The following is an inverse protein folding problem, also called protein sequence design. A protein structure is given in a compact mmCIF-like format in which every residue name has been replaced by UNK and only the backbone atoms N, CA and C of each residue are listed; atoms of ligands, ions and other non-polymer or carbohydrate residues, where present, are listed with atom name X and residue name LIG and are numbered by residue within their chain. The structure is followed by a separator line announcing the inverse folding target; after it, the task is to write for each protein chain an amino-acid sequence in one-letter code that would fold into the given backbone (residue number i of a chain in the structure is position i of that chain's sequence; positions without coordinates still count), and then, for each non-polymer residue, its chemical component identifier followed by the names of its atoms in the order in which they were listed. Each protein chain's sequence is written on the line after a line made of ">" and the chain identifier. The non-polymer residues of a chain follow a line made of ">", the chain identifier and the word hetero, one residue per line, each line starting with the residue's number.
data_IF_505085279375
#
_entry.id   IF_505085279375
#
_cell.length_a   1.000
_cell.length_b   1.000
_cell.length_c   1.000
_cell.angle_alpha   90.00
_cell.angle_beta   90.00
_cell.angle_gamma   90.00
#
_symmetry.space_group_name_H-M   'P 1'
#
loop_
_entity.id
_entity.type
_entity.pdbx_description
1 polymer ?
#
# COMPACT_ATOMS: atom_id res chain seq x y z
N UNK A 1 16.95 53.80 -5.74
CA UNK A 1 15.63 53.69 -4.70
C UNK A 1 15.08 52.17 -5.15
N UNK A 2 14.85 51.33 -4.55
CA UNK A 2 14.28 49.90 -4.36
C UNK A 2 12.93 50.26 -4.13
N UNK A 3 12.22 49.22 -4.55
CA UNK A 3 12.01 47.59 -3.84
C UNK A 3 11.08 46.96 -5.25
N UNK A 4 11.23 45.88 -4.94
CA UNK A 4 11.63 44.29 -3.80
C UNK A 4 10.45 43.06 -3.86
N UNK A 5 10.50 41.90 -4.53
CA UNK A 5 9.43 40.79 -4.00
C UNK A 5 8.57 40.42 -4.14
N UNK A 6 7.63 39.41 -4.71
CA UNK A 6 8.08 38.29 -4.51
C UNK A 6 8.32 37.17 -5.63
N UNK A 7 9.43 36.39 -5.67
CA UNK A 7 9.97 35.19 -5.78
C UNK A 7 9.09 34.16 -4.97
N UNK A 8 8.58 33.37 -5.55
CA UNK A 8 8.47 31.64 -5.18
C UNK A 8 9.45 30.70 -5.21
N UNK A 9 10.12 30.42 -4.15
CA UNK A 9 11.31 29.89 -4.70
C UNK A 9 11.21 28.49 -5.22
N UNK A 10 12.56 28.13 -6.51
CA UNK A 10 12.79 26.42 -6.37
C UNK A 10 13.67 26.48 -5.61
N UNK A 11 13.14 25.17 -4.60
CA UNK A 11 13.55 24.80 -3.39
C UNK A 11 13.20 23.14 -3.42
N UNK A 12 12.93 22.23 -4.29
CA UNK A 12 13.19 21.34 -3.98
C UNK A 12 14.89 20.52 -4.71
N UNK A 13 16.09 20.59 -3.84
CA UNK A 13 16.84 20.34 -4.43
C UNK A 13 17.23 18.99 -5.08
N UNK A 14 18.25 18.42 -6.37
CA UNK A 14 17.70 17.66 -7.27
C UNK A 14 18.18 16.03 -6.57
N UNK A 15 18.71 16.72 -5.58
CA UNK A 15 19.87 15.32 -4.42
C UNK A 15 18.66 14.85 -3.65
N UNK A 16 17.47 15.08 -4.11
CA UNK A 16 16.22 13.97 -2.89
C UNK A 16 15.19 13.54 -4.15
N UNK A 17 15.23 13.14 -4.90
CA UNK A 17 15.05 12.04 -5.50
C UNK A 17 15.21 11.05 -5.14
N UNK A 18 14.62 9.98 -4.09
CA UNK A 18 14.63 8.43 -3.69
C UNK A 18 15.41 8.24 -5.07
N UNK A 19 16.42 7.08 -4.85
CA UNK A 19 17.51 6.67 -6.19
C UNK A 19 15.96 5.94 -7.26
N UNK A 20 16.12 6.12 -8.34
CA UNK A 20 15.33 5.14 -9.39
C UNK A 20 15.18 3.77 -8.91
N UNK A 21 15.62 3.35 -7.59
CA UNK A 21 15.94 2.18 -7.02
C UNK A 21 15.14 1.62 -6.05
N UNK A 22 14.23 2.72 -5.83
CA UNK A 22 13.38 2.29 -4.73
C UNK A 22 11.82 1.75 -5.39
N UNK A 23 11.57 2.06 -6.74
CA UNK A 23 10.52 1.04 -7.25
C UNK A 23 11.17 0.62 -8.87
N UNK A 24 12.39 0.57 -8.85
CA UNK A 24 13.07 -0.72 -9.91
C UNK A 24 12.32 -1.73 -9.52
N UNK A 25 11.27 -2.47 -9.53
CA UNK A 25 10.95 -3.81 -9.86
C UNK A 25 11.73 -4.07 -10.89
N UNK A 26 12.94 -4.36 -10.96
CA UNK A 26 13.34 -5.04 -12.22
C UNK A 26 12.45 -6.26 -12.57
N UNK A 27 12.15 -6.72 -13.24
CA UNK A 27 12.13 -8.17 -13.42
C UNK A 27 13.36 -9.08 -13.26
N UNK A 28 13.42 -9.64 -11.91
CA UNK A 28 14.17 -10.24 -11.21
C UNK A 28 13.55 -11.82 -11.70
N UNK A 29 14.28 -12.97 -11.62
CA UNK A 29 13.72 -13.74 -11.97
C UNK A 29 12.36 -13.91 -10.80
N UNK A 30 11.36 -14.58 -11.53
CA UNK A 30 9.90 -14.98 -10.95
C UNK A 30 10.58 -15.71 -9.79
N UNK A 31 11.46 -16.79 -9.46
CA UNK A 31 11.90 -16.65 -7.98
C UNK A 31 12.45 -16.38 -6.99
N UNK A 32 12.42 -14.35 -7.38
CA UNK A 32 12.29 -13.93 -6.14
C UNK A 32 11.33 -13.51 -5.68
N UNK A 33 10.28 -12.90 -6.57
CA UNK A 33 8.59 -12.81 -6.23
C UNK A 33 8.08 -13.35 -5.59
N UNK A 34 8.69 -14.99 -6.22
CA UNK A 34 8.09 -16.36 -5.53
C UNK A 34 8.61 -16.28 -3.74
N UNK A 35 9.61 -16.05 -3.37
CA UNK A 35 10.66 -16.07 -2.42
C UNK A 35 9.99 -14.94 -1.32
N UNK A 36 9.81 -13.64 -2.22
CA UNK A 36 9.13 -12.56 -1.27
C UNK A 36 7.79 -12.59 -0.72
N UNK A 37 6.79 -13.59 -1.34
CA UNK A 37 5.89 -13.91 -1.28
C UNK A 37 6.14 -15.17 -0.13
N UNK A 38 6.77 -15.85 0.01
CA UNK A 38 6.70 -17.03 0.84
C UNK A 38 7.58 -16.36 2.31
N UNK A 39 7.75 -15.11 2.13
CA UNK A 39 8.97 -14.86 3.53
C UNK A 39 7.44 -13.69 4.08
N UNK A 40 6.71 -12.94 2.94
CA UNK A 40 5.60 -12.24 3.32
C UNK A 40 4.80 -12.96 4.15
N UNK A 41 4.52 -14.12 4.13
CA UNK A 41 3.33 -15.42 4.52
C UNK A 41 4.07 -15.97 5.62
N UNK A 42 5.12 -15.94 5.80
CA UNK A 42 6.12 -16.36 6.73
C UNK A 42 6.06 -15.36 8.32
N UNK A 43 5.95 -14.20 7.78
CA UNK A 43 5.86 -12.86 8.71
C UNK A 43 4.53 -12.99 9.55
N UNK A 44 3.15 -13.17 8.68
CA UNK A 44 1.89 -13.24 8.55
C UNK A 44 1.47 -14.47 9.70
N UNK A 45 2.29 -15.32 9.36
CA UNK A 45 1.90 -16.89 10.45
C UNK A 45 3.33 -16.89 11.79
N UNK A 46 4.50 -15.50 11.89
CA UNK A 46 4.99 -15.09 13.46
C UNK A 46 3.95 -14.55 13.59
N UNK A 47 3.48 -13.67 13.39
CA UNK A 47 2.33 -12.79 14.59
C UNK A 47 1.10 -13.99 14.59
N UNK A 48 0.75 -15.09 13.52
CA UNK A 48 -0.78 -15.83 14.54
C UNK A 48 0.25 -16.81 15.25
N UNK A 49 1.37 -16.88 15.48
CA UNK A 49 2.11 -18.16 16.49
C UNK A 49 2.29 -17.15 17.65
N UNK A 50 2.91 -16.05 17.29
CA UNK A 50 3.13 -14.98 18.75
C UNK A 50 1.84 -14.66 19.40
N UNK A 51 0.60 -14.74 18.61
CA UNK A 51 -1.01 -14.62 19.97
C UNK A 51 -0.95 -15.97 20.01
N UNK A 52 -0.85 -17.19 19.49
CA UNK A 52 -1.20 -18.18 20.08
C UNK A 52 0.50 -18.77 21.25
N UNK A 53 1.33 -18.08 21.31
CA UNK A 53 2.33 -17.61 22.03
C UNK A 53 3.39 -18.79 22.06
N UNK A 54 3.49 -19.00 21.12
CA UNK A 54 4.70 -20.13 20.51
C UNK A 54 6.02 -19.20 20.24
N UNK A 55 7.29 -19.97 20.53
CA UNK A 55 8.07 -18.75 20.12
C UNK A 55 8.34 -18.77 19.06
N UNK A 56 9.09 -17.47 18.59
CA UNK A 56 9.16 -17.03 16.97
C UNK A 56 10.78 -16.85 17.18
N UNK A 57 11.08 -17.44 15.70
CA UNK A 57 12.56 -16.75 15.44
C UNK A 57 12.70 -15.98 14.58
N UNK A 58 12.94 -14.62 14.58
CA UNK A 58 12.98 -13.43 14.36
C UNK A 58 14.07 -13.63 13.07
N UNK A 59 14.96 -13.83 13.10
CA UNK A 59 15.92 -13.73 12.46
C UNK A 59 15.62 -14.03 10.88
N UNK A 60 14.64 -15.25 10.99
CA UNK A 60 14.18 -15.90 9.90
C UNK A 60 12.90 -14.98 9.21
N UNK A 61 12.74 -13.74 9.68
CA UNK A 61 11.30 -12.76 9.15
C UNK A 61 12.02 -12.15 8.20
N UNK A 62 13.50 -12.07 8.03
CA UNK A 62 14.00 -10.98 7.15
C UNK A 62 13.15 -9.37 7.29
N UNK A 63 13.14 -8.87 8.29
CA UNK A 63 12.58 -7.36 8.45
C UNK A 63 12.94 -6.47 8.17
N UNK A 64 12.46 -5.15 7.47
CA UNK A 64 12.61 -3.99 7.28
C UNK A 64 13.75 -3.98 8.58
N UNK A 65 14.96 -3.15 8.26
CA UNK A 65 15.86 -2.05 9.06
C UNK A 65 14.85 -1.63 9.83
N UNK A 66 13.92 -0.45 9.69
CA UNK A 66 13.26 0.74 10.21
C UNK A 66 12.69 -0.02 11.51
N UNK A 67 12.69 -1.72 11.47
CA UNK A 67 11.69 -2.11 13.32
C UNK A 67 13.07 -2.54 13.75
N UNK A 68 13.03 -1.96 15.22
CA UNK A 68 13.65 -2.42 16.24
C UNK A 68 13.29 -4.37 16.68
N UNK A 69 14.13 -4.78 15.97
CA UNK A 69 13.86 -6.20 16.49
C UNK A 69 14.22 -6.80 17.58
N UNK A 70 14.58 -5.75 18.69
CA UNK A 70 14.69 -6.37 20.25
C UNK A 70 13.50 -6.28 20.87
N UNK A 71 12.77 -4.59 20.44
CA UNK A 71 11.57 -4.10 20.57
C UNK A 71 10.37 -5.71 20.48
N UNK A 72 10.51 -5.59 19.08
CA UNK A 72 9.73 -6.23 19.09
C UNK A 72 9.46 -8.34 19.12
N UNK A 73 10.75 -8.46 19.50
CA UNK A 73 10.59 -9.87 20.12
C UNK A 73 10.06 -9.64 21.73
N UNK A 74 10.29 -8.37 22.09
CA UNK A 74 9.51 -8.54 23.85
C UNK A 74 8.22 -7.78 23.29
N UNK A 75 7.82 -7.26 22.59
CA UNK A 75 6.18 -7.18 22.37
C UNK A 75 5.50 -8.07 21.80
N UNK A 76 6.06 -9.24 21.00
CA UNK A 76 5.26 -10.73 20.43
C UNK A 76 5.10 -11.26 21.89
N UNK A 77 6.49 -11.43 22.79
CA UNK A 77 6.42 -12.41 23.73
C UNK A 77 5.23 -11.80 24.94
N UNK A 78 4.74 -10.57 24.78
CA UNK A 78 3.96 -9.79 25.77
C UNK A 78 2.60 -9.62 25.29
N UNK A 79 2.67 -10.17 23.74
CA UNK A 79 1.31 -10.50 23.18
C UNK A 79 0.04 -11.30 23.40
N UNK A 80 0.99 -12.79 23.57
CA UNK A 80 -0.05 -13.52 24.49
C UNK A 80 -0.34 -13.56 25.99
N UNK A 81 -0.05 -12.90 26.98
CA UNK A 81 -0.01 -12.39 28.28
C UNK A 81 -1.10 -10.90 28.50
N UNK A 82 -1.24 -10.28 27.33
CA UNK A 82 -1.98 -9.09 27.21
C UNK A 82 -3.31 -9.71 26.69
N UNK A 83 -3.68 -10.52 25.44
CA UNK A 83 -4.70 -10.99 24.70
C UNK A 83 -5.51 -12.22 26.23
N UNK A 84 -4.54 -12.70 26.66
CA UNK A 84 -5.00 -13.74 27.74
C UNK A 84 -5.84 -12.98 28.78
N UNK A 85 -5.65 -11.82 29.46
CA UNK A 85 -5.63 -10.97 30.25
C UNK A 85 -7.21 -10.23 30.36
N UNK A 86 -7.12 -9.69 28.34
CA UNK A 86 -7.85 -9.19 28.11
C UNK A 86 -8.99 -11.10 27.88
N UNK A 87 -8.85 -11.97 26.84
CA UNK A 87 -9.59 -13.00 27.20
C UNK A 87 -10.41 -13.34 28.35
N UNK A 88 -9.97 -13.08 29.87
CA UNK A 88 -10.64 -13.27 30.83
C UNK A 88 -11.58 -12.26 31.34
N UNK A 89 -11.41 -11.00 30.65
CA UNK A 89 -12.17 -9.85 31.12
C UNK A 89 -13.25 -9.88 29.93
N UNK A 90 -13.02 -10.50 28.42
CA UNK A 90 -13.73 -10.90 27.80
C UNK A 90 -14.81 -11.40 27.49
N UNK A 91 -14.44 -12.74 27.79
CA UNK A 91 -14.78 -13.99 27.38
C UNK A 91 -15.49 -14.74 28.85
N UNK A 92 -17.00 -14.38 28.47
CA UNK A 92 -17.87 -15.17 28.99
C UNK A 92 -18.12 -15.85 28.01
N UNK A 93 -18.03 -15.88 27.26
CA UNK A 93 -18.16 -16.71 25.79
C UNK A 93 -16.94 -16.93 24.64
N UNK A 94 -16.76 -18.28 24.87
CA UNK A 94 -16.19 -19.01 23.74
C UNK A 94 -14.85 -18.61 23.72
N UNK A 95 -13.90 -19.28 23.63
CA UNK A 95 -12.38 -19.19 23.21
C UNK A 95 -12.26 -18.48 21.92
N UNK A 96 -11.44 -17.50 21.80
CA UNK A 96 -10.78 -16.82 20.57
C UNK A 96 -9.93 -17.18 20.57
N UNK A 97 -9.95 -18.17 19.04
CA UNK A 97 -9.04 -18.55 18.29
C UNK A 97 -8.36 -17.93 17.29
N UNK A 98 -7.40 -17.19 17.13
CA UNK A 98 -7.26 -16.19 16.27
C UNK A 98 -6.47 -17.05 15.01
N UNK A 99 -6.90 -17.17 14.42
CA UNK A 99 -6.55 -17.44 13.07
C UNK A 99 -6.21 -16.69 11.58
N UNK A 100 -6.73 -15.53 11.62
CA UNK A 100 -6.65 -14.63 10.82
C UNK A 100 -5.65 -13.56 11.53
N UNK A 101 -4.61 -12.49 10.70
CA UNK A 101 -3.67 -11.66 11.23
C UNK A 101 -4.61 -10.32 11.27
N UNK A 102 -5.88 -10.14 11.03
CA UNK A 102 -7.07 -9.34 11.15
C UNK A 102 -7.62 -9.76 12.39
N UNK A 103 -7.81 -10.93 12.94
CA UNK A 103 -8.27 -11.24 14.62
C UNK A 103 -7.69 -10.25 15.66
N UNK A 104 -6.25 -10.53 14.90
CA UNK A 104 -5.48 -10.28 15.94
C UNK A 104 -5.28 -8.44 16.22
N UNK A 105 -5.44 -8.26 14.36
CA UNK A 105 -5.48 -6.46 14.93
C UNK A 105 -6.91 -5.88 15.58
N UNK A 106 -8.10 -6.89 15.25
CA UNK A 106 -9.11 -6.16 16.01
C UNK A 106 -9.37 -6.37 17.49
N UNK A 107 -8.53 -7.35 17.67
CA UNK A 107 -8.06 -7.56 19.43
C UNK A 107 -7.73 -6.15 19.78
N UNK A 108 -6.01 -5.98 19.23
CA UNK A 108 -5.38 -4.86 19.41
C UNK A 108 -6.33 -3.62 19.50
N UNK A 109 -7.48 -3.04 18.68
CA UNK A 109 -8.11 -2.11 18.76
C UNK A 109 -8.93 -1.85 20.20
N UNK A 110 -9.50 -3.03 20.48
CA UNK A 110 -10.29 -3.25 21.76
C UNK A 110 -9.28 -3.19 23.16
N UNK A 111 -7.78 -3.00 23.02
CA UNK A 111 -7.23 -3.17 24.23
C UNK A 111 -7.29 -1.71 24.52
N UNK A 112 -6.99 -1.15 25.77
CA UNK A 112 -6.79 -0.06 26.63
C UNK A 112 -5.82 1.05 25.13
N UNK A 113 -6.00 2.17 25.37
CA UNK A 113 -5.20 2.99 24.73
C UNK A 113 -3.42 3.15 25.41
N UNK A 114 -3.36 2.97 26.79
CA UNK A 114 -2.07 2.50 27.07
C UNK A 114 -1.52 1.48 27.02
N UNK A 115 -2.57 0.12 26.59
CA UNK A 115 -1.25 -0.75 26.26
C UNK A 115 -1.38 -0.95 25.12
N UNK A 116 -2.31 -0.26 24.26
CA UNK A 116 -1.94 -0.25 22.77
C UNK A 116 -0.60 0.53 22.09
N UNK A 117 -0.20 1.75 22.68
CA UNK A 117 0.90 2.68 22.72
C UNK A 117 2.70 1.58 23.25
N UNK A 118 1.98 0.80 23.80
CA UNK A 118 3.08 -0.51 24.25
C UNK A 118 3.52 -0.98 22.80
N UNK A 119 2.23 -1.60 21.45
CA UNK A 119 2.51 -2.61 20.80
C UNK A 119 3.24 -1.81 19.31
N UNK A 120 3.62 -0.40 19.40
CA UNK A 120 3.82 -0.12 18.39
C UNK A 120 4.47 -0.61 17.15
N UNK A 121 5.60 -1.70 17.44
CA UNK A 121 6.18 -2.49 16.02
C UNK A 121 5.33 -4.00 16.02
N UNK A 122 4.32 -4.02 17.04
CA UNK A 122 3.45 -5.49 16.28
C UNK A 122 2.56 -4.67 15.41
N UNK A 123 1.96 -3.22 15.15
CA UNK A 123 1.10 -2.18 14.95
C UNK A 123 1.64 -2.04 13.64
N UNK A 124 2.85 -1.82 13.45
CA UNK A 124 3.97 -1.64 11.71
C UNK A 124 3.70 -2.73 11.33
N UNK A 125 4.11 -4.19 12.13
CA UNK A 125 4.15 -5.51 11.57
C UNK A 125 2.81 -5.91 10.96
N UNK A 126 1.75 -5.52 11.51
CA UNK A 126 0.36 -5.89 11.36
C UNK A 126 -0.09 -4.94 9.76
N UNK A 127 0.22 -3.86 10.32
CA UNK A 127 0.39 -2.31 8.11
C UNK A 127 0.86 -3.24 7.57
N UNK A 128 2.26 -3.95 7.70
CA UNK A 128 2.82 -4.56 6.33
C UNK A 128 2.33 -6.01 5.95
N UNK A 129 1.80 -6.55 6.43
CA UNK A 129 1.07 -7.27 6.61
C UNK A 129 -0.35 -7.37 5.57
N UNK A 130 -0.95 -6.21 6.00
CA UNK A 130 -2.00 -5.88 5.28
C UNK A 130 -1.82 -5.05 4.09
N UNK A 131 -1.05 -4.63 4.32
CA UNK A 131 -0.36 -3.81 2.76
C UNK A 131 -0.13 -4.70 1.52
N UNK A 132 0.48 -5.84 1.75
CA UNK A 132 1.03 -6.96 0.48
C UNK A 132 0.37 -7.38 -0.16
N UNK A 133 -1.07 -8.13 0.15
CA UNK A 133 -1.85 -8.16 -0.49
C UNK A 133 -2.85 -7.03 -1.31
N UNK A 134 -3.06 -5.74 -0.54
CA UNK A 134 -3.69 -4.68 -1.60
C UNK A 134 -2.06 -4.06 -2.55
N UNK A 135 -1.29 -4.14 -2.40
CA UNK A 135 -0.17 -3.81 -3.43
C UNK A 135 -0.21 -5.04 -3.72
N UNK A 136 -0.07 -6.12 -4.13
CA UNK A 136 -0.58 -6.87 -4.98
C UNK A 136 -1.76 -6.80 -5.91
N UNK A 137 -2.59 -7.07 -5.39
CA UNK A 137 -3.76 -6.94 -5.86
C UNK A 137 -4.02 -5.80 -7.34
N UNK A 138 -3.76 -4.72 -6.78
CA UNK A 138 -3.36 -3.62 -7.32
C UNK A 138 -2.84 -3.75 -8.59
N UNK A 139 -1.91 -3.93 -8.38
CA UNK A 139 0.15 -4.27 -9.46
C UNK A 139 -1.06 -5.14 -10.29
N UNK A 140 -1.60 -6.67 -9.45
CA UNK A 140 -2.44 -7.57 -10.90
C UNK A 140 -3.13 -6.69 -11.68
N UNK A 141 -4.29 -5.96 -11.08
CA UNK A 141 -5.42 -5.38 -11.54
C UNK A 141 -4.79 -4.28 -12.81
N UNK A 142 -3.99 -3.58 -12.65
CA UNK A 142 -3.06 -2.89 -13.49
C UNK A 142 -2.17 -3.59 -14.89
N UNK A 143 -1.76 -4.65 -14.80
CA UNK A 143 -1.32 -5.64 -15.45
C UNK A 143 -2.31 -6.35 -16.43
N UNK A 144 -3.43 -6.54 -15.68
CA UNK A 144 -4.49 -7.57 -16.40
C UNK A 144 -5.37 -6.26 -17.46
N UNK A 145 -5.24 -5.08 -16.71
CA UNK A 145 -5.64 -3.91 -17.80
C UNK A 145 -4.72 -3.51 -18.85
N UNK A 146 -3.57 -3.68 -18.27
CA UNK A 146 -2.39 -3.40 -19.75
C UNK A 146 -2.33 -4.33 -20.86
N UNK A 147 -2.75 -5.68 -20.25
CA UNK A 147 -3.20 -7.24 -21.33
C UNK A 147 -3.99 -6.52 -22.50
N UNK A 148 -5.27 -5.93 -21.99
CA UNK A 148 -6.32 -5.74 -22.89
C UNK A 148 -5.82 -4.43 -23.68
N UNK A 149 -5.00 -3.42 -23.20
CA UNK A 149 -5.01 -2.15 -23.87
C UNK A 149 -3.67 -2.33 -24.62
N UNK A 150 -2.54 -3.09 -24.59
CA UNK A 150 -1.52 -3.24 -25.48
C UNK A 150 -1.44 -4.65 -26.03
N UNK A 151 -2.37 -4.55 -27.05
CA UNK A 151 -2.64 -5.22 -28.54
C UNK A 151 -1.85 -4.86 -29.47
N UNK A 152 -1.60 -6.12 -30.33
CA UNK A 152 -0.45 -5.95 -31.28
C UNK A 152 -0.60 -4.40 -32.44
N UNK A 153 -1.61 -4.42 -32.64
CA UNK A 153 -2.15 -3.18 -33.60
C UNK A 153 -2.05 -2.01 -32.83
N UNK A 154 -1.89 -1.73 -31.82
CA UNK A 154 -1.68 -0.88 -30.60
C UNK A 154 -0.07 -0.82 -29.80
N UNK A 155 0.62 -1.23 -30.78
CA UNK A 155 1.59 -1.49 -30.29
C UNK A 155 3.00 -0.28 -30.49
N UNK A 156 2.49 0.71 -31.38
CA UNK A 156 3.37 2.46 -31.57
C UNK A 156 2.90 2.92 -30.54
N UNK A 157 2.01 3.07 -29.54
CA UNK A 157 1.23 3.58 -28.54
C UNK A 157 2.81 4.57 -27.61
N UNK A 158 2.33 5.82 -27.61
CA UNK A 158 3.52 6.31 -26.47
C UNK A 158 3.00 6.25 -24.91
N UNK A 159 4.04 5.85 -24.04
CA UNK A 159 4.32 5.50 -23.10
C UNK A 159 3.12 6.03 -21.93
N UNK A 160 3.08 7.64 -22.11
CA UNK A 160 2.58 8.58 -21.66
C UNK A 160 0.88 8.06 -21.84
N UNK A 161 1.05 8.35 -23.27
CA UNK A 161 -0.75 7.93 -23.56
C UNK A 161 -1.29 6.36 -22.86
N UNK A 162 -0.10 5.78 -22.54
CA UNK A 162 -0.22 3.84 -22.14
C UNK A 162 -1.02 4.29 -20.69
N UNK A 163 0.13 5.16 -20.16
CA UNK A 163 -0.29 4.91 -18.84
C UNK A 163 -1.42 5.42 -18.12
N UNK A 164 -1.97 6.58 -18.63
CA UNK A 164 -3.30 7.48 -18.77
C UNK A 164 -4.15 6.64 -19.08
N UNK A 165 -4.04 5.70 -20.20
CA UNK A 165 -5.53 4.89 -20.51
C UNK A 165 -6.00 3.53 -19.27
N UNK A 166 -4.14 3.12 -18.87
CA UNK A 166 -4.12 2.08 -17.51
C UNK A 166 -5.28 2.66 -16.52
N UNK A 167 -4.73 3.82 -15.93
CA UNK A 167 -5.32 4.76 -14.86
C UNK A 167 -6.73 4.67 -14.89
N UNK A 168 -6.82 5.35 -16.40
CA UNK A 168 -8.50 5.36 -16.40
C UNK A 168 -9.27 3.89 -16.93
N UNK A 169 -8.55 2.94 -17.08
CA UNK A 169 -9.51 1.40 -17.30
C UNK A 169 -9.66 1.16 -15.87
N UNK A 170 -8.34 0.94 -14.72
CA UNK A 170 -8.31 0.83 -13.56
C UNK A 170 -9.52 1.67 -12.97
N UNK A 171 -9.79 2.21 -12.79
CA UNK A 171 -10.42 3.50 -11.85
C UNK A 171 -11.80 3.87 -13.14
N UNK A 172 -12.34 3.04 -13.33
CA UNK A 172 -13.89 3.11 -14.31
C UNK A 172 -14.56 3.82 -13.60
N UNK A 173 -14.94 3.25 -12.03
CA UNK A 173 -16.09 3.80 -11.33
C UNK A 173 -15.83 5.21 -11.00
N UNK A 174 -14.48 6.01 -10.42
CA UNK A 174 -14.43 7.52 -10.77
C UNK A 174 -14.30 8.17 -12.13
N UNK A 175 -14.48 7.23 -13.36
CA UNK A 175 -14.77 8.27 -14.42
C UNK A 175 -16.33 8.00 -14.97
N UNK A 176 -17.36 7.27 -14.18
CA UNK A 176 -18.47 6.98 -14.30
C UNK A 176 -19.05 8.29 -13.31
N UNK A 177 -18.08 8.44 -12.48
CA UNK A 177 -18.99 9.39 -11.53
C UNK A 177 -19.11 11.00 -12.04
N UNK A 178 -17.67 11.16 -13.10
CA UNK A 178 -17.57 12.55 -13.94
C UNK A 178 -18.49 13.15 -14.93
N UNK A 179 -18.72 14.43 -14.67
CA UNK A 179 -19.82 15.13 -15.65
C UNK A 179 -18.69 15.09 -17.15
N UNK A 180 -19.28 14.87 -18.05
CA UNK A 180 -18.23 14.33 -19.67
C UNK A 180 -18.33 16.29 -20.09
N UNK A 181 -19.79 17.03 -19.50
CA UNK A 181 -19.73 17.72 -20.30
C UNK A 181 -19.00 19.05 -20.21
N UNK A 182 -18.28 19.62 -19.03
CA UNK A 182 -16.94 20.39 -18.60
C UNK A 182 -15.87 20.17 -19.12
N UNK A 183 -15.82 18.43 -19.03
CA UNK A 183 -14.38 17.94 -19.45
C UNK A 183 -14.45 18.39 -21.03
N UNK A 184 -15.55 17.95 -21.87
CA UNK A 184 -15.72 18.61 -23.05
C UNK A 184 -15.06 20.16 -23.30
N UNK A 185 -16.23 20.87 -22.64
CA UNK A 185 -15.42 22.12 -22.65
C UNK A 185 -14.10 22.81 -22.69
N UNK A 186 -13.63 22.00 -21.65
CA UNK A 186 -12.08 21.99 -21.11
C UNK A 186 -11.45 21.74 -22.60
N UNK A 187 -11.51 20.70 -22.93
CA UNK A 187 -11.34 19.87 -24.59
C UNK A 187 -11.20 20.74 -25.44
N UNK A 188 -11.99 21.38 -25.81
CA UNK A 188 -12.44 22.20 -26.84
C UNK A 188 -11.57 23.67 -26.90
N UNK A 189 -11.90 24.20 -25.12
CA UNK A 189 -10.70 25.85 -25.30
C UNK A 189 -9.72 25.31 -24.93
N UNK A 190 -8.91 24.56 -25.41
CA UNK A 190 -7.39 24.22 -25.30
C UNK A 190 -6.44 24.57 -26.62
N UNK A 191 -7.70 24.04 -27.44
CA UNK A 191 -7.08 24.38 -28.75
C UNK A 191 -7.98 25.36 -29.81
N UNK A 192 -7.48 26.33 -30.47
CA UNK A 192 -8.21 27.28 -31.43
C UNK A 192 -9.02 26.43 -32.80
N UNK A 193 -8.21 25.76 -33.38
CA UNK A 193 -8.64 24.94 -34.28
C UNK A 193 -9.56 23.90 -33.80
N UNK A 194 -9.77 23.55 -32.05
CA UNK A 194 -11.02 22.45 -31.71
C UNK A 194 -12.09 23.27 -31.37
N UNK A 195 -12.45 24.48 -31.14
CA UNK A 195 -13.03 25.82 -30.50
C UNK A 195 -13.84 26.23 -32.14
N UNK A 196 -13.19 26.32 -33.66
CA UNK A 196 -13.48 26.41 -34.70
C UNK A 196 -14.11 24.96 -35.07
N UNK A 197 -13.77 23.57 -34.92
CA UNK A 197 -14.58 22.60 -35.59
C UNK A 197 -15.63 22.17 -34.39
N UNK A 198 -15.81 21.99 -32.98
CA UNK A 198 -16.41 21.60 -32.19
C UNK A 198 -17.48 22.75 -31.89
N UNK A 199 -17.44 23.93 -32.13
CA UNK A 199 -18.48 24.88 -31.84
C UNK A 199 -18.29 25.65 -30.59
N UNK A 200 -19.21 25.95 -29.82
CA UNK A 200 -19.11 26.57 -28.27
C UNK A 200 -20.63 25.41 -28.06
N UNK A 201 -19.85 24.32 -27.17
CA UNK A 201 -20.98 24.01 -25.77
C UNK A 201 -21.21 24.01 -24.84
#
# INVERSE_FOLDING_TARGET
>A
MSPSMLAYPALMPESRLLPDTVWSFSSGPSDSLASSMKLAAKRERAVIKAAEGRSVDLEALQLPEELDTDRLELQLKMLRPSIAKQLADVTKDRGFMCVTVQDVASCLIKLQPQTRAMFSEIEKLIELCLCLPISVASSERTFSALRFLKTWVRSTMTQKRLTHLSLMHTNTDILNSLDIHPLMRDFISTTPERTSTFGHL
#
